data_IF_862629538928
#
_entry.id   IF_862629538928
#
_cell.length_a   1.000
_cell.length_b   1.000
_cell.length_c   1.000
_cell.angle_alpha   90.00
_cell.angle_beta   90.00
_cell.angle_gamma   90.00
#
_symmetry.space_group_name_H-M   'P 1'
#
loop_
_entity.id
_entity.type
_entity.pdbx_description
1 polymer ?
#
# COMPACT_ATOMS: atom_id res chain seq x y z
N UNK A 1 0.27 -16.10 -4.65
CA UNK A 1 -0.60 -16.77 -5.13
C UNK A 1 -1.57 -17.67 -3.72
N UNK A 2 -0.74 -18.44 -3.17
CA UNK A 2 -1.65 -19.40 -2.32
C UNK A 2 -2.22 -18.32 -1.43
N UNK A 3 -1.47 -17.97 -0.55
CA UNK A 3 -2.31 -16.83 0.19
C UNK A 3 -3.60 -15.56 0.00
N UNK A 4 -2.84 -14.89 -1.03
CA UNK A 4 -3.81 -13.64 -1.40
C UNK A 4 -4.88 -14.06 -2.51
N UNK A 5 -4.78 -15.30 -3.27
CA UNK A 5 -5.83 -15.37 -4.42
C UNK A 5 -6.62 -16.58 -3.76
N UNK A 6 -6.19 -17.73 -3.27
CA UNK A 6 -6.36 -19.04 -2.95
C UNK A 6 -7.32 -18.98 -1.71
N UNK A 7 -6.53 -18.25 -0.62
CA UNK A 7 -6.86 -17.76 0.51
C UNK A 7 -7.87 -17.20 0.72
N UNK A 8 -8.18 -15.79 -0.10
CA UNK A 8 -9.50 -15.08 0.24
C UNK A 8 -10.33 -15.98 -0.72
N UNK A 9 -10.49 -16.48 -1.83
CA UNK A 9 -11.20 -17.67 -2.52
C UNK A 9 -11.94 -18.55 -1.60
N UNK A 10 -10.92 -18.92 -0.76
CA UNK A 10 -11.34 -20.09 0.34
C UNK A 10 -12.35 -18.82 1.50
N UNK A 11 -12.27 -18.36 2.11
CA UNK A 11 -12.38 -17.28 2.87
C UNK A 11 -14.15 -17.15 2.49
N UNK A 12 -14.19 -16.62 1.39
CA UNK A 12 -15.55 -16.38 0.69
C UNK A 12 -16.42 -17.04 0.62
N UNK A 13 -16.09 -18.53 0.00
CA UNK A 13 -16.47 -19.57 -0.25
C UNK A 13 -17.36 -20.22 1.06
N UNK A 14 -16.20 -20.07 1.86
CA UNK A 14 -16.67 -20.34 3.57
C UNK A 14 -17.67 -19.54 4.06
N UNK A 15 -17.13 -18.39 4.06
CA UNK A 15 -18.46 -17.17 4.50
C UNK A 15 -19.50 -17.27 3.62
N UNK A 16 -19.89 -17.60 2.64
CA UNK A 16 -21.19 -17.25 1.87
C UNK A 16 -21.58 -19.09 1.96
N UNK A 17 -21.49 -19.81 2.53
CA UNK A 17 -21.87 -21.36 3.42
C UNK A 17 -22.44 -21.54 4.84
N UNK A 18 -21.31 -20.86 5.27
CA UNK A 18 -21.73 -20.73 6.65
C UNK A 18 -22.12 -19.55 7.34
N UNK A 19 -21.96 -18.19 6.95
CA UNK A 19 -22.14 -17.01 7.48
C UNK A 19 -22.58 -16.07 6.26
N UNK A 20 -23.33 -16.06 5.66
CA UNK A 20 -23.36 -15.25 4.49
C UNK A 20 -24.03 -14.06 4.77
N UNK A 21 -24.34 -13.45 6.07
CA UNK A 21 -24.79 -11.96 6.66
C UNK A 21 -23.66 -10.85 7.00
N UNK A 22 -22.39 -11.90 6.96
CA UNK A 22 -21.49 -11.84 7.21
C UNK A 22 -20.67 -10.13 6.18
N UNK A 23 -20.11 -9.05 7.09
CA UNK A 23 -19.41 -8.47 6.61
C UNK A 23 -18.03 -8.72 5.98
N UNK A 24 -17.66 -8.75 5.07
CA UNK A 24 -16.02 -9.25 4.54
C UNK A 24 -15.14 -7.91 3.76
N UNK A 25 -14.36 -7.34 4.46
CA UNK A 25 -13.27 -6.26 4.21
C UNK A 25 -12.73 -6.90 3.21
N UNK A 26 -12.13 -7.36 1.86
CA UNK A 26 -11.44 -7.76 1.14
C UNK A 26 -10.02 -6.28 1.20
N UNK A 27 -8.80 -6.73 1.28
CA UNK A 27 -7.39 -5.36 0.99
C UNK A 27 -7.35 -6.28 0.37
N UNK A 28 -7.30 -5.39 -1.10
CA UNK A 28 -6.34 -5.27 -2.30
C UNK A 28 -5.25 -4.69 -1.62
N UNK A 29 -4.89 -3.39 -3.04
CA UNK A 29 -4.05 -2.45 -2.77
C UNK A 29 -4.20 -1.50 -4.38
N UNK A 30 -3.04 -0.53 -4.13
CA UNK A 30 -3.23 0.77 -5.06
C UNK A 30 -1.94 -0.20 -6.21
N UNK A 31 -0.97 -1.24 -5.53
CA UNK A 31 0.06 -1.74 -6.45
C UNK A 31 -0.57 -2.70 -7.43
N UNK A 32 -2.36 -2.86 -7.57
CA UNK A 32 -2.62 -3.04 -8.79
C UNK A 32 -2.81 -2.52 -9.98
N UNK A 33 -2.95 -0.99 -9.69
CA UNK A 33 -2.54 -0.36 -10.96
C UNK A 33 -1.52 -0.48 -11.52
N UNK A 34 -0.18 -0.55 -10.88
CA UNK A 34 0.94 -0.98 -11.39
C UNK A 34 2.01 0.50 -11.72
N UNK A 35 2.23 0.27 -12.95
CA UNK A 35 2.41 1.44 -14.05
C UNK A 35 1.46 2.90 -14.83
N UNK A 36 1.18 3.83 -14.10
CA UNK A 36 0.04 4.44 -14.72
C UNK A 36 0.70 6.00 -15.08
N UNK A 37 0.36 6.36 -16.33
CA UNK A 37 0.56 7.21 -17.14
C UNK A 37 0.12 8.79 -16.40
N UNK A 38 0.92 9.69 -16.46
CA UNK A 38 0.80 11.27 -15.82
C UNK A 38 -0.38 12.21 -16.01
N UNK A 39 -1.58 11.60 -17.61
CA UNK A 39 -2.41 12.05 -17.67
C UNK A 39 -3.74 11.18 -16.99
N UNK A 40 -3.66 9.98 -16.22
CA UNK A 40 -4.54 9.58 -15.49
C UNK A 40 -4.36 9.90 -14.03
N UNK A 41 -3.80 10.88 -13.64
CA UNK A 41 -3.80 11.01 -12.37
C UNK A 41 -4.60 12.35 -11.93
N UNK A 42 -5.19 12.28 -10.41
CA UNK A 42 -5.25 11.20 -9.37
C UNK A 42 -5.60 9.88 -10.09
N UNK A 43 -5.15 8.70 -9.51
CA UNK A 43 -5.58 7.45 -9.93
C UNK A 43 -6.99 7.19 -9.58
N UNK A 44 -7.95 7.04 -10.01
CA UNK A 44 -9.68 6.69 -9.20
C UNK A 44 -9.62 5.11 -9.66
N UNK A 45 -11.03 4.90 -8.98
CA UNK A 45 -11.32 3.76 -9.27
C UNK A 45 -11.31 3.12 -10.76
N UNK A 46 -11.77 3.98 -11.82
CA UNK A 46 -12.09 3.39 -13.18
C UNK A 46 -10.33 3.07 -13.42
N UNK A 47 -9.63 3.49 -12.83
CA UNK A 47 -7.85 2.94 -13.41
C UNK A 47 -8.00 1.57 -13.86
N UNK A 48 -7.09 1.22 -15.43
CA UNK A 48 -7.17 -0.37 -15.80
C UNK A 48 -5.94 -0.74 -14.46
N UNK A 49 -6.17 -2.26 -14.45
CA UNK A 49 -5.08 -2.62 -13.72
C UNK A 49 -3.72 -2.90 -14.81
N UNK A 50 -2.51 -2.74 -14.10
CA UNK A 50 -1.00 -2.92 -15.01
C UNK A 50 -0.32 -2.98 -13.96
N UNK A 51 -0.25 -4.18 -13.51
CA UNK A 51 0.76 -4.61 -12.30
C UNK A 51 1.78 -4.65 -12.18
N UNK A 52 2.96 -4.52 -11.55
CA UNK A 52 4.19 -4.55 -11.90
C UNK A 52 5.05 -5.69 -10.68
N UNK A 53 4.26 -6.38 -10.52
CA UNK A 53 5.20 -6.93 -9.61
C UNK A 53 4.36 -8.81 -9.28
N UNK A 54 4.88 -9.61 -8.99
CA UNK A 54 3.91 -10.93 -8.40
C UNK A 54 3.39 -10.22 -7.48
N UNK A 55 3.60 -9.78 -6.39
CA UNK A 55 2.69 -9.36 -5.52
C UNK A 55 1.11 -8.25 -5.96
N UNK A 56 1.22 -7.29 -6.51
CA UNK A 56 0.94 -6.69 -7.35
C UNK A 56 -0.49 -7.57 -8.04
N UNK A 57 -0.02 -8.49 -8.75
CA UNK A 57 -0.56 -9.38 -9.21
C UNK A 57 -1.64 -9.68 -8.61
N UNK A 58 -1.28 -11.14 -7.53
CA UNK A 58 -1.75 -11.63 -6.90
C UNK A 58 -2.87 -10.69 -5.72
N UNK A 59 -2.43 -9.68 -6.12
CA UNK A 59 -3.62 -8.32 -5.09
C UNK A 59 -5.00 -7.91 -6.33
N UNK A 60 -4.51 -8.01 -7.58
CA UNK A 60 -5.31 -8.05 -8.62
C UNK A 60 -6.47 -8.68 -8.59
N UNK A 61 -6.18 -10.44 -8.17
CA UNK A 61 -6.87 -11.40 -7.70
C UNK A 61 -7.72 -11.27 -6.69
N UNK A 62 -7.12 -10.76 -5.74
CA UNK A 62 -7.62 -10.58 -4.35
C UNK A 62 -9.28 -9.71 -4.84
N UNK A 63 -8.98 -8.65 -5.40
CA UNK A 63 -9.68 -7.40 -5.64
C UNK A 63 -10.52 -7.69 -6.67
N UNK A 64 -10.35 -8.62 -7.87
CA UNK A 64 -11.27 -9.32 -8.90
C UNK A 64 -12.15 -10.22 -7.95
N UNK A 65 -12.05 -11.36 -6.98
CA UNK A 65 -12.68 -12.50 -6.32
C UNK A 65 -13.15 -11.45 -5.72
N UNK A 66 -13.00 -10.92 -4.49
CA UNK A 66 -13.70 -9.79 -3.66
C UNK A 66 -15.22 -9.37 -4.58
N UNK A 67 -15.23 -8.61 -5.77
CA UNK A 67 -16.01 -7.78 -6.19
C UNK A 67 -16.71 -8.97 -6.50
N UNK A 68 -16.50 -9.99 -7.09
CA UNK A 68 -16.94 -10.89 -8.06
C UNK A 68 -18.09 -12.12 -6.91
N UNK A 69 -17.83 -12.08 -5.70
CA UNK A 69 -18.77 -12.77 -4.71
C UNK A 69 -19.55 -12.07 -3.74
N UNK A 70 -18.97 -10.04 -4.35
CA UNK A 70 -20.53 -9.02 -3.51
C UNK A 70 -21.30 -9.93 -5.11
N UNK A 71 -20.80 -9.01 -6.23
CA UNK A 71 -21.94 -8.83 -7.29
C UNK A 71 -22.75 -10.11 -7.78
N UNK A 72 -22.14 -11.12 -7.90
CA UNK A 72 -22.66 -12.83 -7.94
C UNK A 72 -23.50 -13.40 -7.22
N UNK A 73 -23.01 -12.71 -5.50
CA UNK A 73 -23.60 -13.71 -4.66
C UNK A 73 -24.29 -12.92 -3.38
N UNK A 74 -24.17 -11.43 -3.88
CA UNK A 74 -24.46 -10.79 -2.80
C UNK A 74 -23.93 -11.04 -1.39
N UNK A 75 -22.88 -11.05 -1.07
CA UNK A 75 -21.82 -10.89 -0.02
C UNK A 75 -21.50 -9.65 0.15
N UNK A 76 -21.79 -9.31 1.59
CA UNK A 76 -21.59 -8.38 1.89
C UNK A 76 -20.09 -8.21 1.83
N UNK A 77 -19.41 -8.25 0.40
CA UNK A 77 -17.71 -8.03 0.34
C UNK A 77 -17.62 -6.45 0.11
N UNK A 78 -16.39 -5.83 0.60
CA UNK A 78 -15.77 -4.49 0.32
C UNK A 78 -14.45 -4.29 0.31
N UNK A 79 -13.95 -4.01 -1.07
CA UNK A 79 -13.24 -4.32 -1.23
C UNK A 79 -11.88 -2.71 -0.99
N UNK A 80 -10.85 -2.70 -0.96
CA UNK A 80 -9.95 -1.74 -0.76
C UNK A 80 -9.06 -1.71 -1.13
N UNK A 81 -8.73 -0.65 -2.31
CA UNK A 81 -7.35 -0.37 -2.49
C UNK A 81 -6.03 0.57 -2.23
N UNK A 82 -6.03 0.36 -1.11
CA UNK A 82 -5.09 1.30 -0.16
C UNK A 82 -4.27 1.45 -0.61
N UNK A 83 -3.62 2.83 -0.74
CA UNK A 83 -2.59 3.57 -1.27
C UNK A 83 -1.05 3.27 -0.35
N UNK A 84 0.05 4.08 0.35
CA UNK A 84 0.72 4.01 0.93
C UNK A 84 0.06 4.23 2.37
N UNK A 85 0.29 3.98 3.23
CA UNK A 85 0.11 4.08 4.80
C UNK A 85 1.05 3.96 5.57
N UNK A 86 1.42 4.88 6.55
CA UNK A 86 2.12 4.88 7.47
C UNK A 86 2.34 5.04 9.14
N UNK A 87 3.31 4.06 9.77
CA UNK A 87 2.98 4.55 10.99
C UNK A 87 3.81 3.89 12.05
N UNK A 88 3.73 4.13 13.52
CA UNK A 88 5.01 3.12 14.40
C UNK A 88 4.56 1.42 14.46
N UNK A 89 5.82 1.04 14.48
CA UNK A 89 5.64 -0.57 14.14
C UNK A 89 5.78 -1.24 12.80
N UNK A 90 5.38 -0.17 11.48
CA UNK A 90 5.50 -0.76 9.74
C UNK A 90 7.01 -1.24 9.86
N UNK A 91 6.80 -2.32 9.30
CA UNK A 91 8.00 -3.02 8.74
C UNK A 91 9.39 -2.92 8.39
N UNK A 92 11.05 -2.44 8.34
CA UNK A 92 12.15 -1.96 7.61
C UNK A 92 12.01 -2.25 6.21
N UNK A 93 11.22 -3.30 5.58
CA UNK A 93 11.13 -3.77 4.39
C UNK A 93 10.38 -2.12 3.38
N UNK A 94 10.07 -1.12 4.40
CA UNK A 94 9.17 0.18 3.64
C UNK A 94 10.49 0.76 3.38
N UNK A 95 10.17 1.96 2.50
CA UNK A 95 11.11 2.83 2.47
C UNK A 95 11.47 3.74 3.86
N UNK A 96 10.09 4.30 3.90
CA UNK A 96 10.12 5.20 5.25
C UNK A 96 10.62 5.02 6.47
N UNK A 97 10.10 3.46 6.90
CA UNK A 97 10.95 2.62 7.87
C UNK A 97 12.27 2.08 8.23
N UNK A 98 12.85 1.85 7.01
CA UNK A 98 14.36 1.47 6.25
C UNK A 98 14.52 2.84 6.64
N UNK A 99 14.22 4.11 6.34
CA UNK A 99 15.00 5.36 6.35
C UNK A 99 15.07 6.10 8.14
N UNK A 100 14.53 5.69 8.76
CA UNK A 100 13.87 6.16 10.18
C UNK A 100 14.79 4.92 11.00
N UNK A 101 14.55 3.81 10.62
CA UNK A 101 15.46 3.06 11.37
C UNK A 101 17.39 2.97 10.93
N UNK A 102 17.66 3.42 9.75
CA UNK A 102 18.86 4.04 9.50
C UNK A 102 19.39 5.21 10.42
N UNK A 103 18.61 6.33 9.76
CA UNK A 103 18.58 7.73 11.13
C UNK A 103 18.78 6.98 12.24
N UNK A 104 18.40 6.47 13.24
CA UNK A 104 18.30 6.08 14.43
C UNK A 104 19.58 5.58 14.57
N UNK A 105 19.70 4.81 13.72
CA UNK A 105 21.23 3.89 13.89
C UNK A 105 22.57 4.36 14.01
N UNK A 106 22.57 5.19 13.23
CA UNK A 106 23.43 6.63 12.48
C UNK A 106 23.53 6.82 14.11
N UNK A 107 22.76 7.83 14.79
CA UNK A 107 22.69 8.34 15.47
C UNK A 107 23.10 7.99 17.08
N UNK A 108 22.46 6.27 16.73
CA UNK A 108 22.84 5.75 18.25
C UNK A 108 24.48 5.30 17.83
N UNK A 109 25.48 5.68 16.66
CA UNK A 109 26.59 5.63 16.44
C UNK A 109 26.93 3.44 15.92
N UNK A 110 25.81 3.20 15.37
CA UNK A 110 25.93 1.69 15.38
C UNK A 110 25.87 1.41 14.22
N UNK A 111 25.99 2.26 13.16
CA UNK A 111 26.50 2.07 11.73
C UNK A 111 27.43 3.31 11.22
N UNK A 112 27.94 3.05 10.22
CA UNK A 112 28.04 4.39 9.32
C UNK A 112 27.37 5.63 9.12
N UNK A 113 27.52 6.63 9.35
CA UNK A 113 26.64 7.96 8.65
C UNK A 113 26.21 7.84 6.98
N UNK A 114 26.22 6.42 6.46
CA UNK A 114 26.16 6.04 5.38
C UNK A 114 24.10 5.60 4.95
N UNK A 115 23.21 6.50 4.57
CA UNK A 115 22.27 6.21 4.35
C UNK A 115 21.74 5.32 2.67
N UNK A 116 21.27 4.16 2.97
CA UNK A 116 21.28 3.15 1.71
C UNK A 116 20.04 3.73 1.19
N UNK A 117 19.80 3.84 -0.13
CA UNK A 117 18.33 4.19 -0.48
C UNK A 117 18.59 3.23 -2.06
N UNK A 118 16.99 3.01 -2.15
CA UNK A 118 16.41 2.59 -3.96
C UNK A 118 15.94 3.73 -4.64
N UNK A 119 14.98 4.04 -4.97
CA UNK A 119 14.71 4.65 -6.39
C UNK A 119 13.90 6.35 -5.35
N UNK A 120 14.40 7.05 -5.39
CA UNK A 120 13.80 8.16 -4.86
C UNK A 120 12.63 8.97 -5.63
N UNK A 121 12.79 8.76 -7.17
CA UNK A 121 11.69 9.87 -7.83
C UNK A 121 10.29 9.31 -7.70
N UNK A 122 10.53 7.44 -7.44
CA UNK A 122 8.88 7.39 -7.09
C UNK A 122 7.92 8.56 -6.12
N UNK A 123 6.37 8.65 -6.91
CA UNK A 123 5.67 9.80 -6.31
C UNK A 123 4.46 8.79 -5.55
N UNK A 124 4.36 9.34 -4.38
CA UNK A 124 3.79 8.29 -3.30
C UNK A 124 2.78 9.64 -2.62
N UNK A 125 1.18 8.72 -2.38
CA UNK A 125 0.12 9.48 -1.63
C UNK A 125 0.67 8.80 -0.10
N UNK A 126 0.47 9.34 1.01
CA UNK A 126 0.95 9.08 2.48
C UNK A 126 -0.25 9.56 3.04
N UNK A 127 -0.80 7.92 3.84
CA UNK A 127 -1.61 8.33 5.06
C UNK A 127 -1.08 7.75 6.33
N UNK A 128 -1.50 8.19 7.50
CA UNK A 128 -1.47 7.76 9.21
C UNK A 128 -2.37 7.10 8.63
N UNK A 129 -1.65 5.59 9.65
CA UNK A 129 -2.44 4.72 9.69
C UNK A 129 -3.47 4.52 10.22
N UNK A 130 -3.47 5.19 10.97
CA UNK A 130 -5.20 5.39 12.07
C UNK A 130 -6.09 6.02 11.33
N UNK A 131 -5.95 6.96 10.14
CA UNK A 131 -6.90 7.39 9.28
C UNK A 131 -7.35 6.19 8.40
N UNK A 132 -6.22 5.48 7.89
CA UNK A 132 -6.58 3.98 7.45
C UNK A 132 -7.57 3.31 8.46
N UNK A 133 -7.12 3.02 9.20
CA UNK A 133 -7.92 1.96 10.11
C UNK A 133 -9.61 2.70 10.41
N UNK A 134 -10.15 3.93 10.15
CA UNK A 134 -10.99 4.37 10.71
C UNK A 134 -11.78 4.50 9.57
N UNK A 135 -11.00 4.28 8.47
CA UNK A 135 -11.72 4.70 7.01
C UNK A 135 -12.25 3.04 6.50
N UNK A 136 -11.12 1.90 7.31
CA UNK A 136 -12.01 0.63 7.22
C UNK A 136 -12.96 0.39 8.10
N UNK A 137 -13.61 0.98 9.38
CA UNK A 137 -14.47 0.55 10.48
C UNK A 137 -14.93 1.35 9.59
N UNK A 138 -15.06 2.33 9.21
CA UNK A 138 -16.72 3.54 8.53
C UNK A 138 -16.90 2.44 7.26
N UNK A 139 -16.23 1.75 6.16
CA UNK A 139 -16.59 1.15 5.75
C UNK A 139 -17.27 -0.28 5.77
N UNK A 140 -16.98 -0.62 7.07
CA UNK A 140 -17.61 -1.84 7.27
C UNK A 140 -18.73 -1.82 8.63
N UNK A 141 -19.28 -0.66 8.48
CA UNK A 141 -20.11 -0.32 9.72
C UNK A 141 -21.33 0.91 9.31
N UNK A 142 -20.77 1.44 8.73
CA UNK A 142 -21.80 2.64 7.79
C UNK A 142 -22.23 1.93 6.19
N UNK A 143 -23.45 1.69 6.17
CA UNK A 143 -23.87 1.26 4.61
C UNK A 143 -23.08 0.57 4.04
N UNK A 144 -22.39 -0.99 4.31
CA UNK A 144 -21.70 -1.38 3.37
C UNK A 144 -22.93 -1.64 2.11
N UNK A 145 -22.29 -2.04 0.91
CA UNK A 145 -22.79 -1.90 -0.46
C UNK A 145 -21.53 -3.00 -0.92
N UNK A 146 -22.42 -4.35 -1.14
CA UNK A 146 -22.01 -5.95 -1.61
C UNK A 146 -21.48 -5.25 -2.87
N UNK A 147 -20.10 -5.93 -3.62
CA UNK A 147 -19.38 -5.67 -4.67
C UNK A 147 -18.41 -4.16 -4.99
N UNK A 148 -18.67 -3.40 -4.02
CA UNK A 148 -17.94 -1.95 -4.05
C UNK A 148 -16.71 -2.10 -3.73
N UNK A 149 -16.12 -1.22 -4.16
CA UNK A 149 -14.38 -0.95 -3.83
C UNK A 149 -14.16 0.47 -4.13
N UNK A 150 -13.34 1.20 -3.18
CA UNK A 150 -12.83 2.06 -2.97
C UNK A 150 -11.01 2.29 -2.80
N UNK A 151 -10.98 3.13 -3.74
CA UNK A 151 -9.29 3.56 -3.33
C UNK A 151 -9.24 4.37 -2.07
N UNK A 152 -8.08 4.32 -1.45
CA UNK A 152 -8.08 4.98 0.04
C UNK A 152 -6.50 5.24 -0.40
N UNK A 153 -6.41 7.00 -0.25
CA UNK A 153 -5.26 7.35 -0.36
C UNK A 153 -5.09 8.35 1.05
N UNK A 154 -4.05 8.67 1.43
CA UNK A 154 -3.59 9.87 2.32
C UNK A 154 -3.94 11.68 1.53
N UNK A 155 -3.93 12.57 2.07
CA UNK A 155 -4.28 13.85 1.58
C UNK A 155 -2.62 14.43 1.37
N UNK A 156 -1.63 13.72 1.56
CA UNK A 156 -0.16 14.43 1.66
C UNK A 156 0.59 13.54 1.01
N UNK A 157 0.91 13.90 -0.22
CA UNK A 157 1.27 13.25 -1.52
C UNK A 157 2.99 13.96 -1.65
N UNK A 158 4.46 13.26 -1.88
CA UNK A 158 5.44 13.80 -1.97
C UNK A 158 6.39 12.84 -2.85
N UNK A 159 7.49 12.66 -3.53
CA UNK A 159 8.62 11.76 -3.73
C UNK A 159 8.83 10.94 -2.34
N UNK A 160 9.73 9.97 -2.77
CA UNK A 160 10.90 9.21 -1.82
C UNK A 160 11.51 10.28 -1.19
N UNK A 161 12.68 10.68 -2.25
CA UNK A 161 13.01 11.69 -2.01
C UNK A 161 12.50 13.10 -0.96
N UNK A 162 11.73 13.63 -1.27
CA UNK A 162 11.09 14.43 -0.05
C UNK A 162 10.40 14.40 0.91
N UNK A 163 10.48 12.81 1.17
CA UNK A 163 10.17 12.08 2.81
C UNK A 163 11.79 11.87 3.27
N UNK A 164 12.55 11.79 2.20
CA UNK A 164 13.56 11.49 3.14
C UNK A 164 14.74 12.49 3.45
N UNK A 165 14.44 13.51 2.74
CA UNK A 165 15.03 15.16 3.18
C UNK A 165 14.41 15.41 4.92
N UNK A 166 12.74 14.89 4.57
CA UNK A 166 11.94 15.68 5.57
C UNK A 166 12.29 14.29 6.77
N UNK A 167 12.70 13.16 6.33
CA UNK A 167 13.18 12.38 7.96
C UNK A 167 14.38 13.14 8.30
N UNK A 168 15.92 13.51 6.98
CA UNK A 168 16.89 13.89 7.41
C UNK A 168 17.07 15.12 8.19
N UNK A 169 15.93 16.37 7.93
CA UNK A 169 15.78 17.20 8.64
C UNK A 169 15.39 17.71 10.27
N UNK A 170 15.05 16.30 10.79
CA UNK A 170 14.60 15.61 12.11
C UNK A 170 16.02 15.39 13.02
N UNK A 171 16.83 14.99 12.31
CA UNK A 171 18.00 14.54 11.93
C UNK A 171 19.14 14.90 13.06
N UNK A 172 19.95 14.62 14.45
CA UNK A 172 20.94 15.50 15.13
C UNK A 172 21.93 15.30 14.18
N UNK A 173 22.58 14.64 13.33
CA UNK A 173 23.50 14.27 12.58
C UNK A 173 23.47 14.91 10.67
N UNK A 174 24.08 15.90 10.81
CA UNK A 174 24.08 16.65 9.54
C UNK A 174 25.11 16.15 8.30
N UNK A 175 25.71 15.42 8.66
CA UNK A 175 26.43 14.86 7.54
C UNK A 175 26.22 13.18 7.11
N UNK A 176 24.92 12.64 6.99
CA UNK A 176 24.73 11.68 6.44
C UNK A 176 24.60 11.72 5.20
N UNK A 177 25.50 10.76 4.60
CA UNK A 177 25.60 10.45 3.16
C UNK A 177 24.21 9.43 2.81
N UNK A 178 23.92 9.85 1.28
CA UNK A 178 22.71 9.12 1.05
C UNK A 178 23.23 8.46 -0.33
N UNK A 179 23.12 7.29 -0.28
CA UNK A 179 24.02 6.13 -1.13
C UNK A 179 23.20 5.17 -1.99
N UNK A 180 22.78 4.87 -3.35
CA UNK A 180 21.87 4.06 -3.94
C UNK A 180 22.27 2.66 -3.95
N UNK A 181 21.61 1.81 -3.37
CA UNK A 181 22.06 0.84 -3.29
C UNK A 181 21.24 0.22 -4.61
N UNK A 182 21.84 -0.66 -5.50
CA UNK A 182 21.61 -1.33 -6.95
C UNK A 182 20.45 -2.43 -5.84
N UNK A 183 21.02 -3.10 -4.98
CA UNK A 183 20.04 -4.26 -4.45
C UNK A 183 18.84 -4.14 -4.29
N UNK A 184 18.03 -2.55 -3.81
CA UNK A 184 16.96 -1.79 -3.77
C UNK A 184 16.24 -1.29 -4.61
N UNK A 185 17.12 -1.53 -5.87
CA UNK A 185 16.20 -0.96 -7.17
C UNK A 185 14.90 -2.08 -7.60
N UNK A 186 14.32 -1.80 -8.29
CA UNK A 186 12.91 -2.67 -8.53
C UNK A 186 13.44 -2.60 -10.33
N UNK A 187 13.27 -4.11 -10.72
CA UNK A 187 13.45 -4.32 -11.98
C UNK A 187 12.83 -3.46 -12.97
N UNK A 188 11.56 -3.24 -12.45
CA UNK A 188 9.63 -2.04 -12.51
C UNK A 188 9.52 -1.72 -11.75
N UNK A 189 9.20 -0.45 -11.54
CA UNK A 189 8.76 0.61 -10.54
C UNK A 189 7.12 1.24 -11.38
N UNK A 190 6.52 1.24 -10.26
CA UNK A 190 5.39 1.70 -9.63
C UNK A 190 5.84 3.32 -9.58
N UNK A 191 6.08 3.76 -10.53
CA UNK A 191 6.15 5.36 -10.08
C UNK A 191 5.43 6.07 -9.88
N UNK A 192 4.23 6.47 -9.62
CA UNK A 192 3.43 7.13 -9.60
C UNK A 192 2.38 6.61 -8.77
N UNK A 193 1.37 6.67 -7.61
CA UNK A 193 0.81 6.35 -6.79
C UNK A 193 0.14 7.29 -6.20
N UNK A 194 -0.85 7.93 -6.36
CA UNK A 194 -1.38 9.45 -6.22
C UNK A 194 -3.09 9.12 -6.92
#
# INVERSE_FOLDING_TARGET
FNTNILGTAKILEATKRAAPNSIIHVCASSEVFGRVSKDKLPINEECGFHPASPYAISKVGTDLIGRFYGEAYGLNCITTRMFTHTGPRRGDVFAESSFAKQIAMIEANLIEPNLKTGNLDSLRTFADVRDAVEAYYKLVTINPIPGEYYNIGGTYTCTIGEMLEKLLSFSTIKSIKVITDPERLRPIDADLQV
#
